data_IF_042583607878
#
_entry.id   IF_042583607878
#
_cell.length_a   1.000
_cell.length_b   1.000
_cell.length_c   1.000
_cell.angle_alpha   90.00
_cell.angle_beta   90.00
_cell.angle_gamma   90.00
#
_symmetry.space_group_name_H-M   'P 1'
#
loop_
_entity.id
_entity.type
_entity.pdbx_description
1 polymer ?
#
# COMPACT_ATOMS: atom_id res chain seq x y z
N UNK A 1 13.44 -29.79 -30.87
CA UNK A 1 12.14 -29.00 -31.18
C UNK A 1 12.47 -27.82 -30.05
N UNK A 2 12.42 -26.79 -31.10
CA UNK A 2 12.86 -24.81 -30.85
C UNK A 2 11.77 -24.43 -30.22
N UNK A 3 12.19 -23.78 -28.94
CA UNK A 3 11.77 -22.87 -29.03
C UNK A 3 9.95 -22.26 -28.72
N UNK A 4 9.17 -22.19 -27.54
CA UNK A 4 8.67 -20.83 -27.49
C UNK A 4 8.74 -20.61 -25.69
N UNK A 5 9.74 -19.50 -25.58
CA UNK A 5 9.44 -18.43 -24.54
C UNK A 5 8.65 -17.29 -24.89
N UNK A 6 7.61 -17.50 -24.17
CA UNK A 6 6.48 -16.50 -24.22
C UNK A 6 5.80 -15.57 -23.07
N UNK A 7 6.33 -14.58 -22.52
CA UNK A 7 5.52 -13.43 -21.56
C UNK A 7 4.15 -13.25 -21.64
N UNK A 8 3.66 -13.54 -20.93
CA UNK A 8 2.00 -13.34 -20.66
C UNK A 8 2.20 -12.02 -19.45
N UNK A 9 2.38 -10.59 -20.07
CA UNK A 9 1.89 -9.95 -19.40
C UNK A 9 0.58 -9.91 -19.27
N UNK A 10 0.11 -9.67 -17.30
CA UNK A 10 -0.40 -9.06 -17.12
C UNK A 10 -1.98 -8.96 -17.37
N UNK A 11 -2.82 -9.62 -16.84
CA UNK A 11 -3.73 -9.50 -16.53
C UNK A 11 -4.11 -9.63 -15.07
N UNK A 12 -4.89 -8.61 -14.10
CA UNK A 12 -4.75 -8.88 -12.85
C UNK A 12 -5.90 -10.30 -12.39
N UNK A 13 -5.28 -11.65 -12.32
CA UNK A 13 -6.14 -12.86 -11.79
C UNK A 13 -7.25 -12.18 -10.65
N UNK A 14 -8.05 -12.84 -10.89
CA UNK A 14 -9.34 -12.29 -10.21
C UNK A 14 -9.17 -12.48 -8.57
N UNK A 15 -8.25 -13.23 -8.27
CA UNK A 15 -6.88 -13.33 -6.80
C UNK A 15 -6.47 -12.26 -6.25
N UNK A 16 -5.87 -11.39 -7.33
CA UNK A 16 -5.16 -10.46 -7.21
C UNK A 16 -5.76 -9.09 -6.55
N UNK A 17 -7.41 -9.26 -7.60
CA UNK A 17 -7.76 -8.27 -6.76
C UNK A 17 -9.02 -8.49 -5.59
N UNK A 18 -8.71 -9.80 -5.48
CA UNK A 18 -9.53 -9.80 -3.75
C UNK A 18 -8.35 -9.67 -2.61
N UNK A 19 -7.33 -9.92 -2.76
CA UNK A 19 -5.59 -9.26 -2.16
C UNK A 19 -5.66 -8.00 -1.80
N UNK A 20 -5.97 -7.44 -3.07
CA UNK A 20 -5.57 -5.69 -3.20
C UNK A 20 -7.08 -5.35 -1.96
N UNK A 21 -8.07 -5.61 -2.03
CA UNK A 21 -9.59 -5.31 -1.17
C UNK A 21 -9.48 -6.06 0.15
N UNK A 22 -8.47 -7.02 0.34
CA UNK A 22 -8.26 -7.56 1.88
C UNK A 22 -6.86 -6.31 2.50
N UNK A 23 -6.39 -6.05 1.83
CA UNK A 23 -4.93 -5.38 2.06
C UNK A 23 -5.55 -4.25 2.02
N UNK A 24 -6.55 -3.59 1.82
CA UNK A 24 -6.92 -2.43 1.90
C UNK A 24 -8.01 -1.94 2.98
N UNK A 25 -8.59 -3.34 3.38
CA UNK A 25 -8.92 -3.18 4.57
C UNK A 25 -8.18 -3.59 6.15
N UNK A 26 -7.10 -4.53 6.16
CA UNK A 26 -6.33 -4.39 7.13
C UNK A 26 -5.92 -3.19 7.47
N UNK A 27 -5.79 -2.27 6.52
CA UNK A 27 -4.59 -1.04 6.32
C UNK A 27 -6.11 -0.12 6.94
N UNK A 28 -7.16 0.09 6.55
CA UNK A 28 -8.47 0.81 7.38
C UNK A 28 -7.88 0.28 8.79
N UNK A 29 -8.18 -0.62 9.31
CA UNK A 29 -8.62 -1.50 10.28
C UNK A 29 -7.30 -0.54 11.13
N UNK A 30 -6.36 -0.81 11.18
CA UNK A 30 -4.84 -0.49 11.52
C UNK A 30 -5.20 0.83 11.46
N UNK A 31 -5.38 1.68 11.08
CA UNK A 31 -5.42 3.09 11.39
C UNK A 31 -6.54 3.82 12.04
N UNK A 32 -7.48 2.61 12.13
CA UNK A 32 -9.04 2.82 12.98
C UNK A 32 -8.14 2.48 14.89
N UNK A 33 -7.44 1.51 14.68
CA UNK A 33 -6.97 0.85 15.96
C UNK A 33 -5.89 1.94 16.67
N UNK A 34 -5.18 2.88 15.59
CA UNK A 34 -4.48 3.65 15.67
C UNK A 34 -5.14 5.11 16.51
N UNK A 35 -6.42 5.14 16.03
CA UNK A 35 -7.10 6.26 16.09
C UNK A 35 -6.49 7.50 15.20
N UNK A 36 -6.17 7.17 14.27
CA UNK A 36 -5.57 8.24 13.00
C UNK A 36 -6.29 9.38 13.17
N UNK A 37 -6.12 10.56 13.89
CA UNK A 37 -7.01 11.81 13.14
C UNK A 37 -6.39 12.20 11.40
N UNK A 38 -8.01 12.78 10.86
CA UNK A 38 -7.88 12.95 9.45
C UNK A 38 -8.58 14.17 9.05
N UNK A 39 -8.02 15.04 7.96
CA UNK A 39 -6.96 14.45 7.29
C UNK A 39 -5.86 14.43 7.60
N UNK A 40 -4.73 13.52 7.43
CA UNK A 40 -3.66 13.51 7.21
C UNK A 40 -2.86 14.39 6.42
N UNK A 41 -2.63 15.63 6.75
CA UNK A 41 -1.93 16.83 5.59
C UNK A 41 -0.64 16.26 5.42
N UNK A 42 0.64 16.04 5.71
CA UNK A 42 1.57 15.66 5.12
C UNK A 42 2.14 14.17 5.08
N UNK A 43 3.34 13.73 4.80
CA UNK A 43 3.90 12.72 4.66
C UNK A 43 4.67 12.44 5.65
N UNK A 44 5.31 13.39 7.25
CA UNK A 44 5.69 13.18 8.36
C UNK A 44 4.74 12.75 9.32
N UNK A 45 3.37 13.11 8.77
CA UNK A 45 2.60 12.97 9.66
C UNK A 45 2.28 11.56 9.74
N UNK A 46 1.89 11.04 8.02
CA UNK A 46 1.66 9.67 7.67
C UNK A 46 2.79 8.87 7.93
N UNK A 47 4.14 8.70 8.04
CA UNK A 47 5.01 8.14 8.50
C UNK A 47 5.17 8.08 10.13
N UNK A 48 4.65 8.76 10.78
CA UNK A 48 4.40 8.78 12.02
C UNK A 48 3.62 7.84 13.05
N UNK A 49 1.89 7.74 12.43
CA UNK A 49 1.13 7.03 12.61
C UNK A 49 1.37 6.03 13.39
N UNK A 50 2.49 5.04 12.63
CA UNK A 50 2.37 3.61 12.91
C UNK A 50 4.12 3.79 13.55
N UNK A 51 4.40 2.59 14.35
CA UNK A 51 5.97 2.45 14.67
C UNK A 51 6.43 1.87 13.54
N UNK A 52 7.88 2.54 13.37
CA UNK A 52 8.98 2.38 12.13
C UNK A 52 9.36 0.39 11.99
N UNK A 53 8.76 0.03 11.12
CA UNK A 53 9.21 -1.00 11.03
C UNK A 53 7.97 -2.01 10.79
N UNK A 54 6.96 -0.76 11.12
CA UNK A 54 5.25 -2.06 10.72
C UNK A 54 5.21 -2.65 9.18
N UNK A 55 4.95 -4.03 9.80
CA UNK A 55 5.10 -4.75 8.14
C UNK A 55 3.55 -5.05 7.59
N UNK A 56 3.48 -4.73 6.47
CA UNK A 56 2.92 -4.94 5.36
C UNK A 56 3.01 -5.92 4.56
N UNK A 57 1.66 -6.17 4.38
CA UNK A 57 1.64 -7.39 3.53
C UNK A 57 1.38 -7.82 2.00
N UNK A 58 2.21 -6.15 1.32
CA UNK A 58 2.57 -5.68 0.59
C UNK A 58 4.01 -5.91 -0.08
N UNK A 59 4.06 -6.05 -1.56
CA UNK A 59 6.34 -5.88 -1.68
C UNK A 59 6.09 -4.95 -2.37
N UNK A 60 7.12 -4.52 -2.48
CA UNK A 60 7.97 -4.08 -3.79
C UNK A 60 9.29 -4.63 -4.51
N UNK A 61 8.57 -4.70 -5.63
CA UNK A 61 9.71 -5.70 -6.60
C UNK A 61 10.70 -7.08 -5.94
N UNK A 62 9.82 -7.64 -5.52
CA UNK A 62 9.52 -9.23 -4.76
C UNK A 62 9.94 -9.11 -3.43
N UNK A 63 10.15 -7.77 -2.56
CA UNK A 63 10.77 -7.77 -1.27
C UNK A 63 9.67 -7.22 -0.36
N UNK A 64 9.67 -7.77 1.19
CA UNK A 64 9.31 -7.49 1.83
C UNK A 64 9.22 -5.72 2.50
N UNK A 65 7.99 -4.64 2.47
CA UNK A 65 7.93 -3.52 2.73
C UNK A 65 7.31 -3.15 3.48
N UNK A 66 8.20 -2.02 4.30
CA UNK A 66 7.21 -1.71 5.88
C UNK A 66 6.38 -0.38 5.19
N UNK A 67 5.46 -0.26 6.14
CA UNK A 67 4.38 1.44 5.95
C UNK A 67 5.09 2.51 5.82
N UNK A 68 5.84 2.51 6.81
CA UNK A 68 6.96 3.88 6.88
C UNK A 68 7.84 4.04 5.30
N UNK A 69 7.94 3.20 4.44
CA UNK A 69 9.40 3.12 3.54
C UNK A 69 8.56 3.30 2.47
N UNK A 70 6.88 2.89 2.08
CA UNK A 70 5.78 3.36 1.36
C UNK A 70 5.16 4.57 1.73
N UNK A 71 4.97 5.30 2.69
CA UNK A 71 4.76 6.49 3.05
C UNK A 71 5.91 7.82 2.66
N UNK A 72 6.98 7.23 2.53
CA UNK A 72 8.30 8.12 2.47
C UNK A 72 8.38 8.33 0.85
N UNK A 73 7.58 7.41 0.05
CA UNK A 73 7.56 7.21 -1.61
C UNK A 73 6.48 8.59 -1.59
N UNK A 74 5.39 8.90 -0.81
CA UNK A 74 4.46 9.64 -1.25
C UNK A 74 5.08 11.13 -1.36
N UNK A 75 4.29 12.24 -2.39
CA UNK A 75 5.16 13.29 -2.54
C UNK A 75 3.95 14.63 -1.93
N UNK A 76 4.02 15.93 -1.73
CA UNK A 76 3.21 16.74 -1.33
C UNK A 76 1.65 16.83 -1.74
N UNK A 77 2.08 16.36 -3.34
CA UNK A 77 0.49 16.30 -4.07
C UNK A 77 -0.22 15.21 -4.07
N UNK A 78 -0.02 14.11 -3.00
CA UNK A 78 -0.58 12.90 -2.46
C UNK A 78 -1.31 13.33 -1.41
N UNK A 79 -1.31 14.44 -0.64
CA UNK A 79 -1.60 15.02 0.70
C UNK A 79 -2.75 16.36 0.31
N UNK A 80 -3.89 16.47 0.90
CA UNK A 80 -4.29 15.89 1.94
C UNK A 80 -4.98 14.33 1.71
N UNK A 81 -5.02 13.35 2.65
CA UNK A 81 -5.59 12.08 2.83
C UNK A 81 -6.52 12.58 3.70
N UNK A 82 -7.80 12.40 3.57
CA UNK A 82 -9.21 13.00 3.62
C UNK A 82 -9.83 11.94 5.17
N UNK A 83 -9.09 10.30 4.71
CA UNK A 83 -9.85 9.19 5.39
C UNK A 83 -8.87 7.96 5.49
N UNK A 84 -9.51 7.08 6.05
CA UNK A 84 -8.70 5.78 6.20
C UNK A 84 -8.25 5.22 5.02
N UNK A 85 -9.47 4.64 3.95
CA UNK A 85 -9.50 4.06 2.71
C UNK A 85 -8.74 5.10 1.95
N UNK A 86 -8.73 6.56 1.94
CA UNK A 86 -8.23 7.42 0.94
C UNK A 86 -6.62 7.24 1.49
N UNK A 87 -6.34 6.60 2.74
CA UNK A 87 -4.85 6.42 3.23
C UNK A 87 -4.37 5.08 2.49
N UNK A 88 -5.25 4.29 2.83
CA UNK A 88 -4.98 2.87 2.46
C UNK A 88 -4.60 2.66 0.88
N UNK A 89 -5.92 3.27 0.22
CA UNK A 89 -5.77 2.77 -1.59
C UNK A 89 -4.15 3.79 -2.15
N UNK A 90 -3.67 5.29 -1.33
CA UNK A 90 -2.87 5.71 -1.76
C UNK A 90 -1.24 4.86 -1.86
N UNK A 91 -1.49 4.23 -0.65
CA UNK A 91 -0.56 3.35 0.15
C UNK A 91 -0.01 1.92 -0.74
N UNK A 92 -1.24 1.65 -0.84
CA UNK A 92 -1.36 0.00 -1.77
C UNK A 92 -1.11 0.50 -3.60
N UNK A 93 -1.19 1.55 -3.34
CA UNK A 93 -0.60 2.65 -5.02
C UNK A 93 0.64 2.44 -5.36
N UNK A 94 1.66 2.81 -4.20
CA UNK A 94 2.82 2.58 -3.85
C UNK A 94 3.54 1.33 -4.10
N UNK A 95 2.29 0.11 -3.88
CA UNK A 95 3.02 -0.98 -3.67
C UNK A 95 2.87 -1.80 -5.14
N UNK A 96 3.34 -2.92 -5.03
CA UNK A 96 3.04 -4.06 -5.86
C UNK A 96 3.00 -5.19 -5.65
N UNK A 97 1.79 -5.53 -5.89
CA UNK A 97 1.22 -6.89 -5.72
C UNK A 97 1.91 -8.13 -5.70
N UNK A 98 1.43 -9.09 -5.38
CA UNK A 98 2.13 -10.48 -5.08
C UNK A 98 1.39 -11.39 -6.40
#
# INVERSE_FOLDING_TARGET
MAEEHKLAHDAPTQSAIGEIEELKMEIVEMLKDAAVEFPVGNKSELANLFPPGTKMACRVGGKETHFDELAETLTPDDFPLEDAPAVASKILSRCSLV
#
